data_IF_745550588554
#
_entry.id   IF_745550588554
#
_cell.length_a   1.000
_cell.length_b   1.000
_cell.length_c   1.000
_cell.angle_alpha   90.00
_cell.angle_beta   90.00
_cell.angle_gamma   90.00
#
_symmetry.space_group_name_H-M   'P 1'
#
loop_
_entity.id
_entity.type
_entity.pdbx_description
1 polymer ?
#
# COMPACT_ATOMS: atom_id res chain seq x y z
N UNK A 1 3.17 -11.87 20.34
CA UNK A 1 4.42 -12.44 20.11
C UNK A 1 4.32 -12.68 18.67
N UNK A 2 4.83 -11.76 17.19
CA UNK A 2 4.95 -12.19 16.53
C UNK A 2 5.94 -13.70 15.84
N UNK A 3 6.18 -14.52 15.09
CA UNK A 3 7.22 -15.70 14.60
C UNK A 3 6.66 -15.94 13.18
N UNK A 4 7.70 -16.03 12.85
CA UNK A 4 7.63 -17.28 11.41
C UNK A 4 7.60 -18.71 11.93
N UNK A 5 8.76 -19.12 12.49
CA UNK A 5 9.10 -20.11 12.91
C UNK A 5 8.29 -20.82 14.85
N UNK A 6 7.57 -20.89 14.70
CA UNK A 6 7.15 -21.62 16.07
C UNK A 6 7.72 -22.52 16.50
N UNK A 7 8.66 -23.39 15.72
CA UNK A 7 9.50 -24.48 16.83
C UNK A 7 10.47 -24.20 17.56
N UNK A 8 11.06 -22.71 17.11
CA UNK A 8 12.07 -21.74 17.68
C UNK A 8 11.70 -21.01 18.58
N UNK A 9 10.66 -20.99 19.08
CA UNK A 9 9.99 -20.15 20.19
C UNK A 9 9.73 -21.01 21.74
N UNK A 10 10.37 -20.60 22.72
CA UNK A 10 9.60 -21.60 23.76
C UNK A 10 8.50 -22.09 24.31
N UNK A 11 8.53 -23.42 24.59
CA UNK A 11 7.29 -24.03 25.02
C UNK A 11 6.41 -23.18 25.47
N UNK A 12 6.81 -22.57 26.87
CA UNK A 12 6.40 -21.87 27.75
C UNK A 12 5.50 -20.92 27.71
N UNK A 13 6.34 -19.99 26.16
CA UNK A 13 6.01 -19.17 25.92
C UNK A 13 4.77 -18.87 24.50
N UNK A 14 4.59 -20.03 23.69
CA UNK A 14 3.93 -20.67 22.75
C UNK A 14 2.59 -20.88 23.70
N UNK A 15 2.98 -21.73 24.52
CA UNK A 15 1.46 -22.29 26.06
C UNK A 15 0.43 -21.13 26.14
N UNK A 16 1.30 -20.09 26.67
CA UNK A 16 0.80 -18.61 26.91
C UNK A 16 -0.12 -18.08 26.10
N UNK A 17 0.09 -18.63 24.96
CA UNK A 17 -0.91 -17.71 24.18
C UNK A 17 -2.34 -18.20 24.10
N UNK A 18 -3.42 -16.82 24.00
CA UNK A 18 -4.86 -17.62 24.31
C UNK A 18 -5.19 -17.68 22.61
N UNK A 19 -5.03 -16.21 21.88
CA UNK A 19 -5.02 -16.67 20.46
C UNK A 19 -3.84 -17.40 18.94
N UNK A 20 -4.27 -17.39 18.48
CA UNK A 20 -3.25 -17.79 17.28
C UNK A 20 -3.47 -17.31 16.45
N UNK A 21 -2.86 -16.51 15.31
CA UNK A 21 -3.33 -15.87 13.93
C UNK A 21 -2.36 -16.43 13.47
N UNK A 22 -2.35 -17.29 12.25
CA UNK A 22 -1.82 -17.61 11.08
C UNK A 22 -2.22 -16.91 9.89
N UNK A 23 -0.98 -16.60 9.22
CA UNK A 23 -1.39 -15.52 8.07
C UNK A 23 -0.42 -16.21 6.45
N UNK A 24 -0.73 -15.76 5.25
CA UNK A 24 0.17 -16.84 4.20
C UNK A 24 -0.68 -17.39 3.44
N UNK A 25 0.63 -18.50 2.85
CA UNK A 25 -0.01 -19.51 2.43
C UNK A 25 -1.07 -21.24 2.49
N UNK A 26 -0.05 -21.46 3.59
CA UNK A 26 -0.41 -21.94 4.51
C UNK A 26 -1.02 -22.23 5.84
N UNK A 27 -2.00 -21.76 6.26
CA UNK A 27 -2.26 -21.14 7.61
C UNK A 27 -2.43 -22.66 8.86
N UNK A 28 -3.69 -23.89 7.78
CA UNK A 28 -3.71 -24.51 8.88
C UNK A 28 -2.40 -25.55 9.09
N UNK A 29 -1.73 -25.32 8.39
CA UNK A 29 -0.19 -25.81 8.84
C UNK A 29 0.49 -24.77 10.28
N UNK A 30 0.84 -23.67 9.60
CA UNK A 30 1.21 -23.09 10.84
C UNK A 30 0.65 -23.28 11.80
N UNK A 31 -1.10 -23.26 12.06
CA UNK A 31 -1.44 -23.91 13.25
C UNK A 31 -0.88 -25.38 13.98
N UNK A 32 -1.39 -26.19 13.02
CA UNK A 32 -0.40 -27.51 13.63
C UNK A 32 0.88 -27.32 13.89
N UNK A 33 1.84 -26.63 13.24
CA UNK A 33 3.11 -26.01 13.97
C UNK A 33 3.37 -25.61 15.14
N UNK A 34 2.14 -24.78 15.22
CA UNK A 34 2.54 -24.36 17.35
C UNK A 34 1.53 -25.16 17.56
N UNK A 35 0.69 -25.88 17.58
CA UNK A 35 0.50 -27.26 18.53
C UNK A 35 1.15 -27.77 18.91
N UNK A 36 2.04 -28.62 18.22
CA UNK A 36 3.21 -29.12 18.08
C UNK A 36 3.82 -28.59 18.88
N UNK A 37 4.54 -27.18 18.61
CA UNK A 37 5.74 -26.74 19.67
C UNK A 37 5.06 -26.58 20.65
N UNK A 38 3.98 -26.08 21.37
CA UNK A 38 3.36 -25.99 22.19
C UNK A 38 2.96 -26.92 23.10
N UNK A 39 2.92 -27.95 22.73
CA UNK A 39 2.55 -28.94 23.47
C UNK A 39 0.97 -29.14 23.68
N UNK A 40 0.01 -28.69 22.66
CA UNK A 40 -1.16 -28.66 23.17
C UNK A 40 -1.81 -29.50 21.98
N UNK A 41 -3.23 -29.87 22.03
CA UNK A 41 -4.17 -30.53 21.20
C UNK A 41 -4.72 -29.22 19.54
N UNK A 42 -4.50 -30.24 18.86
CA UNK A 42 -4.86 -28.96 17.36
C UNK A 42 -6.51 -28.97 17.23
N UNK A 43 -7.20 -27.81 17.25
CA UNK A 43 -8.24 -28.23 16.82
C UNK A 43 -8.92 -29.11 15.30
N UNK A 44 -9.99 -28.83 15.11
CA UNK A 44 -10.68 -29.55 13.69
C UNK A 44 -9.73 -28.06 12.53
N UNK A 45 -9.00 -28.62 11.41
CA UNK A 45 -8.59 -27.65 10.31
C UNK A 45 -8.75 -28.38 9.22
N UNK A 46 -9.45 -27.27 8.50
CA UNK A 46 -9.70 -27.72 7.29
C UNK A 46 -8.54 -26.67 6.69
N UNK A 47 -8.37 -27.28 5.29
CA UNK A 47 -7.37 -26.71 4.64
C UNK A 47 -8.13 -25.69 3.58
N UNK A 48 -7.55 -24.03 4.14
CA UNK A 48 -8.01 -23.06 3.83
C UNK A 48 -7.03 -22.45 2.73
N UNK A 49 -7.29 -21.84 1.89
CA UNK A 49 -6.69 -20.84 1.18
C UNK A 49 -7.26 -19.08 1.48
N UNK A 50 -6.07 -18.55 1.95
CA UNK A 50 -6.16 -16.99 2.31
C UNK A 50 -6.12 -16.43 1.65
N UNK A 51 -7.30 -15.16 1.07
CA UNK A 51 -6.80 -14.23 0.43
C UNK A 51 -5.55 -12.72 1.22
N UNK A 52 -5.16 -12.39 0.44
CA UNK A 52 -4.44 -11.02 0.91
C UNK A 52 -4.48 -10.31 2.35
N UNK A 53 -5.73 -10.07 2.11
CA UNK A 53 -6.71 -9.40 3.46
C UNK A 53 -7.56 -10.33 4.37
N UNK A 54 -6.88 -11.84 4.50
CA UNK A 54 -7.45 -12.74 5.23
C UNK A 54 -6.13 -13.10 6.13
N UNK A 55 -6.90 -13.70 7.83
CA UNK A 55 -6.15 -14.46 8.53
C UNK A 55 -6.96 -15.46 9.16
N UNK A 56 -6.44 -16.54 9.18
CA UNK A 56 -7.04 -17.72 10.31
C UNK A 56 -6.80 -17.44 11.27
N UNK A 57 -7.80 -17.37 12.30
CA UNK A 57 -7.70 -17.15 13.47
C UNK A 57 -8.20 -18.32 14.62
N UNK A 58 -7.56 -18.49 15.71
CA UNK A 58 -7.62 -19.36 16.62
C UNK A 58 -8.06 -19.05 17.64
N UNK A 59 -9.41 -18.89 18.59
CA UNK A 59 -9.36 -18.56 20.12
C UNK A 59 -9.42 -20.22 20.69
N UNK A 60 -8.38 -20.38 21.40
CA UNK A 60 -8.04 -21.85 21.88
C UNK A 60 -9.20 -21.91 23.22
N UNK A 61 -9.55 -21.33 23.55
CA UNK A 61 -11.55 -21.25 24.15
C UNK A 61 -12.54 -21.49 23.91
N UNK A 62 -12.45 -21.29 22.29
CA UNK A 62 -13.65 -21.03 21.34
C UNK A 62 -14.00 -22.15 20.55
N UNK A 63 -12.97 -23.47 20.53
CA UNK A 63 -13.01 -24.32 19.05
C UNK A 63 -12.48 -24.12 18.14
N UNK A 64 -13.06 -24.19 16.81
CA UNK A 64 -12.60 -24.54 15.46
C UNK A 64 -11.95 -23.17 15.04
N UNK A 65 -11.01 -23.01 14.57
CA UNK A 65 -10.69 -21.41 13.74
C UNK A 65 -11.48 -21.14 12.55
N UNK A 66 -11.33 -19.72 12.78
CA UNK A 66 -12.11 -18.83 11.47
C UNK A 66 -11.49 -17.84 10.72
N UNK A 67 -11.62 -17.86 9.26
CA UNK A 67 -11.12 -17.17 8.35
C UNK A 67 -11.75 -15.38 8.81
N UNK A 68 -10.64 -14.54 8.68
CA UNK A 68 -11.15 -12.99 9.42
C UNK A 68 -10.70 -12.12 8.38
N UNK A 69 -10.97 -11.49 7.97
CA UNK A 69 -10.79 -10.28 7.22
C UNK A 69 -10.18 -9.10 7.51
N UNK A 70 -9.34 -9.09 7.54
CA UNK A 70 -8.58 -8.05 8.05
C UNK A 70 -8.56 -6.58 7.32
N UNK A 71 -9.22 -5.63 7.83
CA UNK A 71 -9.11 -4.12 7.36
C UNK A 71 -8.22 -3.31 7.71
N UNK A 72 -7.28 -3.13 6.58
CA UNK A 72 -5.97 -1.87 6.98
C UNK A 72 -6.61 -0.76 8.00
N UNK A 73 -5.63 -0.98 9.73
CA UNK A 73 -6.26 -0.14 10.56
C UNK A 73 -6.21 1.59 9.56
N UNK A 74 -6.49 2.33 10.44
CA UNK A 74 -6.71 3.64 9.99
C UNK A 74 -5.38 4.20 9.91
N UNK A 75 -4.42 3.70 11.40
CA UNK A 75 -3.46 4.45 11.62
C UNK A 75 -2.67 3.93 10.65
N UNK A 76 -2.51 3.07 9.48
CA UNK A 76 -1.36 2.49 8.52
C UNK A 76 -2.17 3.18 7.50
N UNK A 77 -3.67 4.01 7.15
CA UNK A 77 -3.98 4.39 6.23
C UNK A 77 -3.36 5.39 6.29
N UNK A 78 -3.45 6.32 7.41
CA UNK A 78 -2.70 7.49 8.18
C UNK A 78 -1.44 8.10 7.43
N UNK A 79 -0.46 6.57 8.03
CA UNK A 79 0.92 6.87 7.45
C UNK A 79 1.12 6.28 6.08
N UNK A 80 0.25 5.49 5.26
CA UNK A 80 0.60 5.82 3.93
C UNK A 80 0.26 7.37 3.39
N UNK A 81 -0.88 7.36 3.57
CA UNK A 81 -1.13 9.08 3.14
C UNK A 81 0.08 9.92 3.50
N UNK A 82 -0.16 10.30 4.67
CA UNK A 82 1.62 11.12 5.70
C UNK A 82 2.30 10.87 4.61
N UNK A 83 3.35 9.66 4.19
CA UNK A 83 4.11 9.17 3.19
C UNK A 83 4.09 9.62 2.21
N UNK A 84 3.58 9.58 1.16
CA UNK A 84 3.25 10.24 0.15
C UNK A 84 2.73 11.92 0.09
N UNK A 85 2.21 11.55 0.93
CA UNK A 85 1.75 13.56 0.80
C UNK A 85 3.11 14.28 0.96
N UNK A 86 4.05 13.74 2.12
CA UNK A 86 4.55 15.09 2.75
C UNK A 86 6.18 14.27 2.87
N UNK A 87 6.26 13.28 2.55
CA UNK A 87 7.77 12.44 3.43
C UNK A 87 8.49 12.75 1.91
N UNK A 88 9.53 12.25 2.07
CA UNK A 88 10.74 11.80 1.25
C UNK A 88 11.04 10.71 0.26
N UNK A 89 10.73 11.17 -1.19
CA UNK A 89 11.01 9.52 -1.94
C UNK A 89 11.96 9.26 -2.35
N UNK A 90 13.23 10.41 -2.06
CA UNK A 90 14.21 9.71 -2.55
C UNK A 90 14.58 9.43 -3.82
N UNK A 91 15.26 8.92 -4.12
CA UNK A 91 15.23 8.00 -5.91
C UNK A 91 14.01 8.09 -6.66
N UNK A 92 13.17 7.65 -5.82
CA UNK A 92 11.26 7.74 -6.27
C UNK A 92 10.65 9.01 -6.35
N UNK A 93 11.60 10.15 -6.35
CA UNK A 93 11.30 11.65 -7.10
C UNK A 93 10.48 11.42 -8.09
N UNK A 94 9.24 12.37 -8.42
CA UNK A 94 9.25 12.98 -9.77
C UNK A 94 10.12 14.15 -10.09
N UNK A 95 10.52 14.00 -11.88
CA UNK A 95 11.28 15.11 -12.20
C UNK A 95 10.64 15.62 -13.24
N UNK A 96 10.46 16.93 -13.22
CA UNK A 96 10.08 17.88 -14.56
C UNK A 96 11.24 17.84 -14.89
N UNK A 97 11.15 17.18 -16.40
CA UNK A 97 12.71 17.97 -17.56
C UNK A 97 11.87 18.55 -18.23
N UNK A 98 10.78 18.48 -19.04
CA UNK A 98 9.89 18.97 -20.24
C UNK A 98 10.74 18.40 -21.49
N UNK A 99 11.07 18.91 -22.39
CA UNK A 99 10.99 18.97 -24.06
C UNK A 99 12.87 19.09 -23.56
N UNK A 100 13.58 18.25 -24.16
CA UNK A 100 15.22 18.47 -24.59
C UNK A 100 15.78 18.34 -23.02
N UNK A 101 14.91 18.20 -21.76
CA UNK A 101 15.72 18.22 -20.78
C UNK A 101 16.09 19.18 -20.04
N UNK A 102 15.12 20.58 -20.74
CA UNK A 102 15.36 21.93 -20.49
C UNK A 102 14.84 22.31 -18.61
N UNK A 103 14.20 21.16 -17.72
CA UNK A 103 14.20 21.69 -16.71
C UNK A 103 14.79 20.60 -16.08
N UNK A 104 14.88 20.23 -14.18
CA UNK A 104 15.03 19.35 -13.67
C UNK A 104 14.57 19.79 -12.17
N UNK A 105 13.52 19.61 -11.98
CA UNK A 105 12.82 20.13 -11.02
C UNK A 105 12.42 18.49 -10.24
N UNK A 106 12.81 18.11 -9.41
CA UNK A 106 12.12 16.69 -8.08
C UNK A 106 11.27 17.31 -7.57
N UNK A 107 10.29 16.57 -7.30
CA UNK A 107 8.93 16.62 -6.31
C UNK A 107 9.13 15.54 -5.43
N UNK A 108 9.55 15.43 -4.39
CA UNK A 108 10.25 14.72 -3.46
C UNK A 108 8.38 14.13 -3.25
N UNK A 109 7.44 14.08 -3.31
CA UNK A 109 6.42 14.06 -2.58
C UNK A 109 5.01 14.51 -3.48
N UNK A 110 3.72 13.71 -3.27
CA UNK A 110 2.37 14.24 -3.73
C UNK A 110 2.06 16.03 -3.70
N UNK A 111 2.65 16.46 -2.27
CA UNK A 111 2.39 17.84 -2.57
C UNK A 111 3.30 18.85 -3.08
N UNK A 112 4.95 18.33 -2.91
CA UNK A 112 5.49 19.22 -3.81
C UNK A 112 5.37 18.93 -4.92
N UNK A 113 4.86 17.68 -5.70
CA UNK A 113 4.31 17.51 -7.05
C UNK A 113 3.57 18.50 -7.83
N UNK A 114 2.30 18.46 -6.44
CA UNK A 114 1.33 19.70 -7.16
C UNK A 114 2.00 20.95 -6.89
N UNK A 115 2.62 21.53 -6.25
CA UNK A 115 3.25 23.12 -5.75
C UNK A 115 4.48 23.10 -7.53
N UNK A 116 5.10 22.34 -7.75
CA UNK A 116 6.13 22.17 -8.39
C UNK A 116 5.15 22.34 -10.17
N UNK A 117 4.16 20.92 -10.68
CA UNK A 117 3.64 21.13 -11.15
C UNK A 117 2.26 22.12 -11.63
N UNK A 118 2.30 22.76 -10.75
CA UNK A 118 1.37 24.24 -11.05
C UNK A 118 2.19 25.60 -11.72
N UNK A 119 3.54 25.29 -11.79
CA UNK A 119 4.30 26.55 -11.82
C UNK A 119 5.29 25.92 -13.54
N UNK A 120 4.93 24.73 -13.62
CA UNK A 120 5.58 24.71 -14.73
C UNK A 120 5.10 25.12 -16.09
N UNK A 121 5.99 25.30 -17.30
CA UNK A 121 4.92 25.84 -18.36
C UNK A 121 4.19 24.58 -18.77
N UNK A 122 4.05 25.22 -20.09
CA UNK A 122 2.59 23.95 -20.49
C UNK A 122 3.22 23.31 -21.22
N UNK A 123 4.21 23.30 -22.28
CA UNK A 123 4.98 22.44 -22.71
C UNK A 123 5.54 21.51 -21.72
N UNK A 124 6.35 21.48 -20.64
CA UNK A 124 6.92 20.71 -19.65
C UNK A 124 5.98 19.53 -19.34
N UNK A 125 4.31 20.45 -19.18
CA UNK A 125 3.24 19.24 -18.26
C UNK A 125 2.49 18.66 -20.14
N UNK A 126 2.76 19.05 -20.85
CA UNK A 126 2.86 18.23 -22.00
C UNK A 126 3.09 16.98 -22.38
N UNK A 127 4.97 17.12 -22.57
CA UNK A 127 5.56 16.28 -22.72
C UNK A 127 5.41 15.33 -21.40
N UNK A 128 5.33 15.29 -20.27
CA UNK A 128 4.90 14.20 -19.61
C UNK A 128 3.85 14.10 -19.49
N UNK A 129 2.91 14.73 -19.64
CA UNK A 129 1.19 13.92 -20.22
C UNK A 129 1.48 12.67 -21.10
N UNK A 130 1.70 13.54 -22.37
CA UNK A 130 1.90 12.35 -23.29
C UNK A 130 2.70 11.58 -23.32
N UNK A 131 3.80 11.43 -22.27
CA UNK A 131 4.86 10.11 -22.02
C UNK A 131 4.36 8.84 -21.08
N UNK A 132 3.38 9.78 -20.71
CA UNK A 132 2.77 8.54 -19.51
C UNK A 132 3.41 8.49 -18.37
N UNK A 133 4.04 9.60 -18.02
CA UNK A 133 4.88 9.26 -17.31
C UNK A 133 4.12 9.61 -15.59
N UNK A 134 3.06 10.88 -15.27
CA UNK A 134 2.43 10.92 -14.32
C UNK A 134 2.21 9.31 -13.99
N UNK A 135 1.26 8.65 -14.20
CA UNK A 135 0.30 7.54 -14.42
C UNK A 135 1.45 6.45 -13.97
N UNK A 136 2.63 6.25 -14.33
CA UNK A 136 3.99 5.52 -14.50
C UNK A 136 4.41 5.83 -13.11
N UNK A 137 4.45 7.16 -12.64
CA UNK A 137 5.77 7.28 -10.94
C UNK A 137 4.58 7.04 -10.56
N UNK A 138 3.18 7.79 -10.34
CA UNK A 138 1.89 7.23 -9.42
C UNK A 138 2.27 5.37 -9.38
N UNK A 139 1.89 4.65 -10.24
CA UNK A 139 1.84 3.14 -10.10
C UNK A 139 3.25 2.75 -9.51
N UNK A 140 4.41 3.07 -10.43
CA UNK A 140 5.79 2.64 -9.63
C UNK A 140 6.39 3.12 -7.93
N UNK A 141 5.79 4.35 -7.69
CA UNK A 141 6.73 4.97 -6.40
C UNK A 141 5.29 5.52 -5.20
N UNK A 142 4.43 5.29 -6.10
CA UNK A 142 3.32 5.94 -5.09
C UNK A 142 2.75 4.47 -4.47
N UNK A 143 2.64 4.12 -5.85
CA UNK A 143 1.91 2.39 -5.37
C UNK A 143 0.30 2.39 -5.03
N UNK A 144 -0.14 3.73 -5.74
CA UNK A 144 -2.17 4.11 -5.50
C UNK A 144 -2.33 3.14 -7.23
N UNK A 145 -2.85 2.32 -7.26
CA UNK A 145 -2.95 1.40 -8.44
C UNK A 145 -4.20 2.30 -9.07
N UNK A 146 -5.33 2.74 -8.01
CA UNK A 146 -6.57 3.25 -8.16
C UNK A 146 -6.03 4.75 -8.79
N UNK A 147 -5.11 5.53 -7.81
CA UNK A 147 -4.57 6.85 -8.32
C UNK A 147 -4.08 6.82 -9.67
N UNK A 148 -3.57 5.59 -10.05
CA UNK A 148 -2.63 5.49 -11.20
C UNK A 148 -3.38 5.53 -12.54
N UNK A 149 -4.41 4.88 -12.02
CA UNK A 149 -5.60 4.62 -13.33
C UNK A 149 -6.00 5.99 -14.13
N UNK A 150 -6.87 6.77 -12.96
CA UNK A 150 -7.32 7.95 -12.95
C UNK A 150 -6.11 8.92 -13.63
N UNK A 151 -5.21 8.89 -13.19
CA UNK A 151 -4.39 9.42 -13.83
C UNK A 151 -4.20 9.21 -15.47
N UNK A 152 -4.09 7.84 -16.00
CA UNK A 152 -3.71 7.41 -17.38
C UNK A 152 -5.29 8.17 -18.06
N UNK A 153 -5.76 7.64 -17.06
CA UNK A 153 -7.37 8.05 -17.81
C UNK A 153 -7.21 10.11 -18.28
N UNK A 154 -6.67 10.16 -17.10
CA UNK A 154 -6.69 11.86 -17.55
C UNK A 154 -5.88 11.94 -18.59
N UNK A 155 -4.56 11.69 -18.66
CA UNK A 155 -3.67 11.38 -19.86
C UNK A 155 -3.65 11.02 -21.36
N UNK A 156 -4.49 9.71 -21.34
CA UNK A 156 -5.31 9.69 -22.66
C UNK A 156 -6.24 10.70 -23.01
N UNK A 157 -7.04 11.40 -22.41
CA UNK A 157 -7.95 12.67 -23.37
C UNK A 157 -7.18 13.75 -23.90
N UNK A 158 -5.64 13.71 -23.72
CA UNK A 158 -4.95 15.15 -24.65
C UNK A 158 -5.35 16.07 -24.62
N UNK A 159 -6.01 16.60 -23.30
CA UNK A 159 -6.85 17.62 -22.91
C UNK A 159 -5.90 18.86 -22.73
N UNK A 160 -6.88 20.45 -22.82
CA UNK A 160 -5.72 21.04 -22.23
C UNK A 160 -5.01 21.46 -20.83
N UNK A 161 -3.55 22.07 -21.06
CA UNK A 161 -2.70 21.49 -19.59
C UNK A 161 -3.27 22.26 -18.67
N UNK A 162 -4.06 23.24 -18.51
CA UNK A 162 -4.97 23.67 -17.20
C UNK A 162 -5.94 22.62 -17.11
N UNK A 163 -6.58 22.06 -17.62
CA UNK A 163 -7.44 21.11 -17.51
C UNK A 163 -7.13 19.81 -17.03
N UNK A 164 -6.46 19.30 -17.72
CA UNK A 164 -5.60 17.97 -16.85
C UNK A 164 -4.64 17.98 -16.14
N UNK A 165 -4.41 19.16 -15.36
CA UNK A 165 -3.68 19.28 -13.95
C UNK A 165 -4.54 19.39 -13.19
N UNK A 166 -5.55 20.68 -13.10
CA UNK A 166 -6.23 20.73 -12.35
C UNK A 166 -7.57 19.71 -11.93
N UNK A 167 -7.86 18.28 -13.31
CA UNK A 167 -7.86 17.41 -12.55
C UNK A 167 -7.01 16.28 -12.03
N UNK A 168 -5.79 15.86 -12.39
CA UNK A 168 -4.97 15.12 -11.51
C UNK A 168 -4.63 15.48 -10.07
N UNK A 169 -4.31 17.26 -10.19
CA UNK A 169 -3.95 18.20 -8.91
C UNK A 169 -5.70 17.46 -7.83
N UNK A 170 -6.70 17.71 -8.52
CA UNK A 170 -8.19 17.15 -7.33
C UNK A 170 -7.84 15.93 -7.37
N UNK A 171 -7.50 14.49 -8.07
CA UNK A 171 -7.70 13.32 -7.95
C UNK A 171 -6.02 13.00 -6.97
N UNK A 172 -5.47 13.46 -6.75
CA UNK A 172 -4.46 13.41 -5.95
C UNK A 172 -5.01 13.90 -4.61
N UNK A 173 -5.59 15.19 -4.44
CA UNK A 173 -6.02 15.76 -3.28
C UNK A 173 -7.16 15.25 -2.53
N UNK A 174 -8.07 14.51 -3.53
CA UNK A 174 -8.75 13.64 -2.51
C UNK A 174 -8.32 12.73 -1.80
N UNK A 175 -7.37 12.26 -2.16
CA UNK A 175 -6.33 10.71 -1.62
C UNK A 175 -5.80 11.37 0.13
N UNK A 176 -5.04 12.03 -0.44
CA UNK A 176 -3.65 12.69 0.13
C UNK A 176 -3.96 13.74 0.79
N UNK A 177 -5.16 14.43 0.87
CA UNK A 177 -5.39 16.00 1.93
C UNK A 177 -6.37 15.13 2.93
N UNK A 178 -5.80 15.11 4.41
CA UNK A 178 -6.75 14.69 5.18
C UNK A 178 -7.63 15.80 5.53
N UNK A 179 -8.42 15.62 5.41
CA UNK A 179 -9.80 16.43 6.23
C UNK A 179 -8.79 16.82 7.75
N UNK A 180 -8.86 18.09 8.14
CA UNK A 180 -8.22 18.69 9.06
C UNK A 180 -8.71 18.83 10.14
#
# INVERSE_FOLDING_TARGET
MITVHAPHVRKEALSSADIVIAVGKDPDETIRNFCRSAGVEAPQLQSVVLDRSEALVWFRDRGDPLVVAVEPGESEHKRHIRKYAEGDLGSGSFVFRGPEGKLQLAAQNLNTFIRIGSGVDDDTWNFHLRAHDYSGWIRKFIKDDALAEEAESIERTNGPPNETRNRLFAAIRSRYTAPA
#
